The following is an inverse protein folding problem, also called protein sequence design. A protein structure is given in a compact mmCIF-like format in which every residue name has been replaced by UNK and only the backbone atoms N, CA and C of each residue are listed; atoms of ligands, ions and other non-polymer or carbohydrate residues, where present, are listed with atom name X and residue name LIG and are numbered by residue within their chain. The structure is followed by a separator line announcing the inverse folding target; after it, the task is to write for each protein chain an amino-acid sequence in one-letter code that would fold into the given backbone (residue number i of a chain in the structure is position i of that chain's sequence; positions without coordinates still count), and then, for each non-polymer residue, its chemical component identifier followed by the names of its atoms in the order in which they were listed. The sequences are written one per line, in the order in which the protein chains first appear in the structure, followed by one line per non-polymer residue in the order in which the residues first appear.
data_IF_533252009060
#
_entry.id   IF_533252009060
#
_cell.length_a   1.000
_cell.length_b   1.000
_cell.length_c   1.000
_cell.angle_alpha   90.00
_cell.angle_beta   90.00
_cell.angle_gamma   90.00
#
_symmetry.space_group_name_H-M   'P 1'
#
loop_
_entity.id
_entity.type
_entity.pdbx_description
1 polymer ?
#
# COMPACT_ATOMS: atom_id res chain seq x y z
N UNK A 1 -12.32 2.11 -5.90
CA UNK A 1 -11.53 1.60 -7.24
C UNK A 1 -11.23 0.30 -7.34
N UNK A 2 -10.86 -0.82 -8.29
CA UNK A 2 -10.64 -2.08 -8.29
C UNK A 2 -8.86 -1.66 -9.18
N UNK A 3 -7.96 -1.73 -8.22
CA UNK A 3 -6.63 -2.11 -8.05
C UNK A 3 -6.11 -3.06 -9.17
N UNK A 4 -5.29 -2.60 -10.27
CA UNK A 4 -4.83 -3.90 -11.33
C UNK A 4 -3.69 -4.58 -10.67
N UNK A 5 -2.73 -3.81 -9.92
CA UNK A 5 -1.93 -4.77 -9.12
C UNK A 5 -0.47 -4.34 -10.18
N UNK A 6 -0.14 -3.33 -10.58
CA UNK A 6 1.16 -2.87 -11.29
C UNK A 6 2.10 -2.40 -10.74
N UNK A 7 1.48 -0.95 -10.01
CA UNK A 7 3.09 -0.19 -9.28
C UNK A 7 2.05 0.27 -8.31
N UNK A 8 3.40 0.92 -7.69
CA UNK A 8 2.82 2.40 -6.07
C UNK A 8 1.92 3.19 -6.92
N UNK A 9 1.67 3.88 -7.79
CA UNK A 9 1.04 5.11 -8.76
C UNK A 9 -0.53 4.18 -8.80
N UNK A 10 -1.22 3.42 -8.56
CA UNK A 10 -2.28 3.32 -8.23
C UNK A 10 -2.85 3.69 -7.02
N UNK A 11 -2.30 2.95 -5.69
CA UNK A 11 -2.10 3.98 -4.50
C UNK A 11 -1.96 4.93 -4.39
N UNK A 12 -0.93 5.66 -4.72
CA UNK A 12 -0.44 6.66 -4.55
C UNK A 12 -1.74 8.08 -5.06
N UNK A 13 -2.54 7.54 -6.13
CA UNK A 13 -3.73 8.23 -6.41
C UNK A 13 -4.97 8.15 -5.62
N UNK A 14 -5.26 6.98 -5.38
CA UNK A 14 -6.48 6.75 -4.54
C UNK A 14 -6.49 7.72 -3.35
N UNK A 15 -5.12 7.51 -2.53
CA UNK A 15 -4.55 8.99 -1.52
C UNK A 15 -4.33 9.97 -2.08
N UNK A 16 -4.70 10.61 -2.81
CA UNK A 16 -4.50 11.43 -3.24
C UNK A 16 -3.49 12.19 -3.54
N UNK A 17 -2.16 11.59 -3.33
CA UNK A 17 -0.50 12.34 -3.84
C UNK A 17 -0.56 12.25 -5.19
N UNK A 18 -0.32 13.56 -5.47
CA UNK A 18 0.39 13.54 -6.76
C UNK A 18 1.22 13.14 -7.24
N UNK A 19 1.58 12.28 -8.59
CA UNK A 19 2.32 11.64 -9.50
C UNK A 19 3.19 12.48 -10.68
N UNK A 20 2.70 13.14 -11.09
CA UNK A 20 2.81 13.47 -12.43
C UNK A 20 3.96 14.64 -11.95
N UNK A 21 5.34 15.03 -13.06
CA UNK A 21 6.88 15.14 -12.85
C UNK A 21 7.55 15.46 -11.48
N UNK A 22 7.35 14.15 -10.87
CA UNK A 22 8.01 13.69 -9.60
C UNK A 22 8.74 12.49 -9.47
N UNK A 23 9.69 12.73 -8.69
CA UNK A 23 10.62 11.09 -9.02
C UNK A 23 9.91 10.10 -8.15
N UNK A 24 9.95 8.68 -8.16
CA UNK A 24 9.14 7.80 -7.61
C UNK A 24 9.88 8.03 -6.23
N UNK A 25 11.12 7.90 -5.84
CA UNK A 25 11.49 8.07 -4.47
C UNK A 25 10.67 8.90 -3.38
N UNK A 26 10.39 10.42 -4.12
CA UNK A 26 9.52 10.98 -3.77
C UNK A 26 7.84 10.79 -3.74
N UNK A 27 7.33 9.96 -4.32
CA UNK A 27 6.15 9.57 -4.21
C UNK A 27 6.00 8.57 -3.21
N UNK A 28 7.09 7.74 -3.02
CA UNK A 28 6.90 6.29 -2.30
C UNK A 28 7.51 7.25 -0.79
N UNK A 29 8.42 7.92 -0.78
CA UNK A 29 8.73 8.90 0.47
C UNK A 29 6.58 9.44 1.22
N UNK A 30 6.09 9.75 0.29
CA UNK A 30 4.75 10.34 0.63
C UNK A 30 3.96 9.62 0.72
N UNK A 31 4.12 8.38 0.40
CA UNK A 31 2.77 7.29 0.62
C UNK A 31 3.51 6.67 2.01
N UNK A 32 4.63 6.38 2.46
CA UNK A 32 5.09 6.04 3.53
C UNK A 32 5.03 6.90 4.88
N UNK A 33 4.93 8.08 4.65
CA UNK A 33 4.02 9.27 5.11
C UNK A 33 2.54 9.32 5.68
N UNK A 34 1.98 9.14 4.67
CA UNK A 34 0.68 8.87 4.34
C UNK A 34 -0.15 7.86 5.23
N UNK A 35 0.79 6.68 5.02
CA UNK A 35 0.48 5.56 5.46
C UNK A 35 0.78 5.30 6.88
N UNK A 36 2.05 6.16 7.62
CA UNK A 36 2.27 6.37 9.04
C UNK A 36 1.51 7.13 9.81
N UNK A 37 0.98 8.18 9.32
CA UNK A 37 0.01 9.60 9.96
C UNK A 37 -1.20 9.43 9.98
N UNK A 38 -1.82 8.29 8.85
CA UNK A 38 -2.94 7.85 9.26
C UNK A 38 -3.20 6.97 10.55
N UNK A 39 -2.28 6.33 11.18
CA UNK A 39 -2.42 5.34 12.21
C UNK A 39 -2.53 6.02 13.57
N UNK A 40 -3.56 5.76 13.55
CA UNK A 40 -4.15 6.57 15.19
C UNK A 40 -4.32 8.04 15.24
N UNK A 41 -4.60 8.99 14.20
CA UNK A 41 -5.11 10.33 13.78
C UNK A 41 -6.44 10.10 13.95
N UNK A 42 -6.93 9.21 12.99
CA UNK A 42 -8.93 9.56 13.01
C UNK A 42 -9.20 7.88 12.23
N UNK A 43 -10.13 7.32 13.16
CA UNK A 43 -10.61 5.84 12.84
C UNK A 43 -11.26 5.69 11.68
N UNK A 44 -11.54 6.47 10.65
CA UNK A 44 -12.20 6.96 9.72
C UNK A 44 -10.94 7.21 8.63
N UNK A 45 -9.99 7.68 9.19
CA UNK A 45 -9.16 7.87 7.88
C UNK A 45 -7.93 6.74 8.05
N UNK A 46 -7.74 6.43 9.23
CA UNK A 46 -6.66 5.03 9.49
C UNK A 46 -7.59 3.94 8.49
N UNK A 47 -9.33 3.15 8.99
CA UNK A 47 -9.71 2.44 7.85
C UNK A 47 -9.87 2.55 6.82
N UNK A 48 -9.82 3.43 6.29
CA UNK A 48 -9.74 3.76 4.60
C UNK A 48 -8.67 3.99 4.21
N UNK A 49 -7.63 4.02 5.19
CA UNK A 49 -6.00 3.74 4.77
C UNK A 49 -5.88 2.19 4.57
N UNK A 50 -6.44 1.67 5.30
CA UNK A 50 -6.04 0.41 5.50
C UNK A 50 -6.81 -0.26 4.71
N UNK A 51 -8.03 -0.29 4.69
CA UNK A 51 -8.61 -0.77 3.47
C UNK A 51 -7.88 -0.34 1.65
N UNK A 52 -7.55 0.55 2.04
CA UNK A 52 -6.75 0.74 0.22
C UNK A 52 -5.49 -0.04 0.14
N UNK A 53 -4.58 -0.32 1.00
CA UNK A 53 -3.61 -0.92 1.03
C UNK A 53 -3.72 -2.25 1.29
N UNK A 54 -5.08 -2.86 1.68
CA UNK A 54 -5.14 -4.25 1.92
C UNK A 54 -5.74 -4.66 0.62
N UNK A 55 -6.51 -3.75 0.14
CA UNK A 55 -7.26 -4.04 -1.44
C UNK A 55 -5.86 -3.67 -2.59
N UNK A 56 -5.36 -2.99 -2.35
CA UNK A 56 -3.76 -2.77 -3.30
C UNK A 56 -3.62 -3.88 -3.21
N UNK A 57 -2.65 -4.34 -1.91
CA UNK A 57 -1.77 -5.50 -1.86
C UNK A 57 -2.72 -6.84 -2.41
N UNK A 58 -4.18 -7.43 -1.98
CA UNK A 58 -5.06 -8.09 -2.50
C UNK A 58 -4.62 -8.37 -4.36
N UNK A 59 -5.02 -7.50 -5.28
CA UNK A 59 -4.53 -7.24 -6.59
C UNK A 59 -2.74 -7.78 -6.79
N UNK A 60 -2.07 -7.88 -6.25
CA UNK A 60 -0.96 -8.43 -6.81
C UNK A 60 -0.96 -9.91 -6.47
N UNK A 61 -1.60 -10.69 -5.35
CA UNK A 61 -1.95 -11.75 -5.43
C UNK A 61 -2.58 -12.54 -6.68
N UNK A 62 -3.52 -12.05 -7.06
CA UNK A 62 -3.78 -12.12 -8.73
C UNK A 62 -3.07 -12.35 -9.97
N UNK A 63 -1.60 -11.67 -9.56
CA UNK A 63 -0.91 -11.60 -10.91
C UNK A 63 0.11 -13.11 -10.55
N UNK A 64 0.51 -13.57 -11.78
CA UNK A 64 1.61 -15.07 -11.35
C UNK A 64 2.97 -14.08 -11.11
N UNK A 65 3.55 -14.16 -9.85
CA UNK A 65 4.75 -13.39 -9.41
C UNK A 65 5.08 -14.62 -7.83
N UNK A 66 7.00 -14.91 -8.02
CA UNK A 66 6.92 -15.50 -7.45
C UNK A 66 7.06 -15.01 -5.77
N UNK A 67 6.86 -13.54 -5.59
CA UNK A 67 6.46 -12.87 -4.60
C UNK A 67 5.11 -13.19 -4.07
N UNK A 68 4.05 -14.11 -4.59
CA UNK A 68 2.88 -14.06 -4.14
C UNK A 68 2.29 -14.70 -2.56
N UNK A 69 3.38 -15.78 -2.37
CA UNK A 69 3.39 -15.67 -1.07
C UNK A 69 3.64 -14.86 0.34
N UNK A 70 4.35 -14.11 -0.17
CA UNK A 70 4.54 -13.40 0.33
C UNK A 70 3.48 -11.93 0.73
N UNK A 71 2.59 -11.61 -0.27
CA UNK A 71 1.93 -11.12 -0.14
C UNK A 71 0.71 -11.51 0.49
N UNK A 72 0.16 -12.80 0.05
CA UNK A 72 -0.68 -13.89 1.14
C UNK A 72 -0.27 -13.61 2.14
N UNK A 73 1.04 -14.01 2.47
CA UNK A 73 1.41 -13.65 4.34
C UNK A 73 1.03 -12.21 4.71
N UNK A 74 1.23 -11.10 4.31
CA UNK A 74 1.24 -9.71 4.53
C UNK A 74 -0.26 -10.03 5.08
N UNK A 75 -0.99 -10.04 3.81
CA UNK A 75 -2.85 -10.10 4.07
C UNK A 75 -3.01 -10.82 5.47
N UNK A 76 -2.67 -12.18 5.68
CA UNK A 76 -3.33 -12.56 6.67
C UNK A 76 -2.75 -12.31 7.97
N UNK A 77 -2.04 -10.81 8.39
CA UNK A 77 -1.98 -10.34 9.18
C UNK A 77 -3.27 -9.48 9.47
N UNK A 78 -3.86 -9.63 11.19
CA UNK A 78 -5.13 -9.29 11.70
C UNK A 78 -5.26 -7.79 11.79
N UNK A 79 -3.82 -8.16 12.55
CA UNK A 79 -3.66 -6.14 13.29
C UNK A 79 -3.50 -5.31 12.55
N UNK A 80 -4.25 -4.03 12.25
CA UNK A 80 -3.78 -3.23 11.38
C UNK A 80 -2.72 -2.48 11.42
N UNK A 81 -1.87 -2.03 12.56
CA UNK A 81 -0.74 -1.42 12.99
C UNK A 81 0.52 -2.61 12.37
N UNK A 82 0.26 -3.63 12.73
CA UNK A 82 1.59 -5.12 12.37
C UNK A 82 1.42 -5.16 10.58
N UNK A 83 -0.05 -5.22 10.18
CA UNK A 83 -0.01 -5.01 9.09
C UNK A 83 0.77 -3.82 7.96
N UNK A 84 0.60 -2.35 8.38
CA UNK A 84 0.89 -1.45 7.71
C UNK A 84 2.22 -1.25 7.96
N UNK A 85 3.11 -1.67 9.13
CA UNK A 85 4.61 -1.59 9.12
C UNK A 85 4.86 -2.23 8.40
N UNK A 86 4.54 -3.36 8.25
CA UNK A 86 5.29 -4.15 6.97
C UNK A 86 4.82 -4.25 5.88
N UNK A 87 4.05 -3.73 5.19
CA UNK A 87 3.35 -2.77 4.14
C UNK A 87 4.44 -2.26 3.69
N UNK A 88 4.24 -0.88 4.08
CA UNK A 88 5.51 0.14 4.02
C UNK A 88 6.83 -0.48 3.66
N UNK A 89 7.30 -0.91 4.58
CA UNK A 89 8.60 -2.01 4.61
C UNK A 89 8.69 -3.03 3.18
N UNK A 90 7.58 -3.29 2.75
CA UNK A 90 7.51 -3.57 1.70
C UNK A 90 7.07 -3.67 0.01
N UNK A 91 6.47 -2.23 0.76
CA UNK A 91 5.70 -0.92 -0.33
C UNK A 91 7.29 -0.90 -1.68
N UNK A 92 8.34 -0.53 -1.66
CA UNK A 92 9.45 -0.21 -2.25
C UNK A 92 9.81 -1.72 -3.11
N UNK A 93 9.39 -3.08 -2.60
CA UNK A 93 9.96 -4.20 -3.26
C UNK A 93 8.34 -4.86 -4.13
N UNK A 94 7.61 -4.52 -4.12
CA UNK A 94 6.53 -4.91 -4.26
C UNK A 94 6.43 -5.18 -6.56
N UNK A 95 7.09 -4.16 -7.26
CA UNK A 95 7.25 -4.64 -8.65
C UNK A 95 8.79 -4.71 -8.22
N UNK A 96 9.07 -5.67 -9.81
CA UNK A 96 10.51 -5.95 -10.08
C UNK A 96 10.16 -6.91 -11.36
#
# INVERSE_FOLDING_TARGET
MEYKGQDWTELANELGISTSERSEGDILKDLDKRLSESIGLNEVLESTVIYEARSFLNSFTKNETYKKPLFQGLLAINDDHTFIKYFRILLPHMWA
#
